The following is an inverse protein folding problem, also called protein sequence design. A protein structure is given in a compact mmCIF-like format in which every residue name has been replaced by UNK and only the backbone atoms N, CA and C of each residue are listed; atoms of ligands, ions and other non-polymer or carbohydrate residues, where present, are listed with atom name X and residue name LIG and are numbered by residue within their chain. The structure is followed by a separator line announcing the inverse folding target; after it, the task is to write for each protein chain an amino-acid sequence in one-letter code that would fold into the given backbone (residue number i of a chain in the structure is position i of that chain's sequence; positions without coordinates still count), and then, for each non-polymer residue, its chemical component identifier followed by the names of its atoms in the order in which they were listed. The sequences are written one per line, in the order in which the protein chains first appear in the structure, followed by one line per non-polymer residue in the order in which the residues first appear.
data_IF_407808975215
#
_entry.id   IF_407808975215
#
_cell.length_a   1.000
_cell.length_b   1.000
_cell.length_c   1.000
_cell.angle_alpha   90.00
_cell.angle_beta   90.00
_cell.angle_gamma   90.00
#
_symmetry.space_group_name_H-M   'P 1'
#
loop_
_entity.id
_entity.type
_entity.pdbx_description
1 polymer ?
#
# COMPACT_ATOMS: atom_id res chain seq x y z
N UNK A 1 -5.20 5.65 -10.62
CA UNK A 1 -6.17 5.35 -11.05
C UNK A 1 -6.20 6.16 -12.56
N UNK A 2 -6.93 6.13 -13.26
CA UNK A 2 -7.59 6.19 -14.57
C UNK A 2 -8.66 6.36 -14.79
N UNK A 3 -9.42 7.56 -15.08
CA UNK A 3 -11.01 7.77 -15.28
C UNK A 3 -11.26 8.29 -16.54
N UNK A 4 -12.61 7.65 -18.04
CA UNK A 4 -12.71 8.32 -18.84
C UNK A 4 -13.65 10.02 -18.36
N UNK A 5 -13.38 11.05 -18.84
CA UNK A 5 -14.03 12.04 -19.42
C UNK A 5 -14.20 12.66 -20.24
N UNK A 6 -15.28 12.89 -20.39
CA UNK A 6 -15.97 13.48 -22.34
C UNK A 6 -15.40 12.21 -23.26
N UNK A 7 -15.45 12.97 -24.25
CA UNK A 7 -15.43 12.23 -25.55
C UNK A 7 -13.55 11.30 -25.35
N UNK A 8 -12.64 12.34 -25.30
CA UNK A 8 -11.11 11.84 -25.84
C UNK A 8 -10.74 11.75 -24.53
N UNK A 9 -10.43 12.59 -23.70
CA UNK A 9 -9.68 12.64 -22.61
C UNK A 9 -9.94 11.42 -21.46
N UNK A 10 -9.14 11.73 -20.77
CA UNK A 10 -9.34 11.43 -19.19
C UNK A 10 -8.75 11.80 -18.23
N UNK A 11 -9.01 11.64 -16.46
CA UNK A 11 -8.41 12.20 -15.78
C UNK A 11 -8.03 10.56 -15.10
N UNK A 12 -6.57 11.48 -14.96
CA UNK A 12 -5.60 10.20 -13.91
C UNK A 12 -5.12 11.03 -12.55
N UNK A 13 -5.34 10.02 -11.57
CA UNK A 13 -4.46 9.88 -10.35
C UNK A 13 -3.38 9.76 -10.42
N UNK A 14 -2.15 10.61 -10.21
CA UNK A 14 -0.99 9.91 -9.73
C UNK A 14 -0.67 9.66 -8.58
N UNK A 15 0.25 8.82 -8.39
CA UNK A 15 1.09 9.30 -6.40
C UNK A 15 2.74 9.95 -6.80
N UNK A 16 2.88 10.55 -6.73
CA UNK A 16 4.53 11.60 -7.22
C UNK A 16 4.75 11.03 -5.76
N UNK A 17 6.81 10.91 -6.41
CA UNK A 17 7.57 10.77 -5.50
C UNK A 17 8.13 12.44 -4.75
N UNK A 18 7.48 13.50 -5.28
CA UNK A 18 7.64 15.43 -5.34
C UNK A 18 6.50 16.29 -4.53
N UNK A 19 5.52 15.49 -4.37
CA UNK A 19 4.01 16.44 -4.70
C UNK A 19 3.04 15.41 -3.64
N UNK A 20 2.92 14.09 -3.35
CA UNK A 20 2.17 13.26 -3.04
C UNK A 20 1.07 13.13 -4.10
N UNK A 21 -0.04 12.70 -3.72
CA UNK A 21 -1.19 12.60 -4.84
C UNK A 21 -1.59 13.54 -5.77
N UNK A 22 -1.24 13.61 -6.92
CA UNK A 22 -1.82 14.81 -7.98
C UNK A 22 -2.82 14.34 -8.85
N UNK A 23 -4.11 15.06 -9.24
CA UNK A 23 -4.99 14.69 -10.15
C UNK A 23 -4.39 15.86 -11.64
N UNK A 24 -4.40 14.77 -12.65
CA UNK A 24 -4.41 15.76 -13.79
C UNK A 24 -5.78 15.15 -14.73
N UNK A 25 -5.79 16.48 -15.73
CA UNK A 25 -6.35 15.94 -17.22
C UNK A 25 -5.30 15.44 -18.27
N UNK A 26 -5.45 14.10 -18.76
CA UNK A 26 -4.62 13.75 -19.61
C UNK A 26 -5.56 13.68 -21.22
N UNK A 27 -5.50 15.15 -21.83
CA UNK A 27 -6.33 15.29 -22.88
C UNK A 27 -5.77 14.08 -24.65
N UNK A 28 -7.32 14.11 -25.16
CA UNK A 28 -6.64 13.17 -26.26
C UNK A 28 -6.14 11.81 -25.80
N UNK A 29 -6.37 11.46 -24.15
CA UNK A 29 -5.89 10.00 -23.68
C UNK A 29 -6.30 8.56 -24.82
N UNK A 30 -7.75 9.16 -25.30
CA UNK A 30 -8.70 7.59 -25.54
C UNK A 30 -8.89 7.85 -27.16
N UNK A 31 -8.19 9.11 -27.78
CA UNK A 31 -7.90 9.30 -29.15
C UNK A 31 -7.26 7.93 -29.52
N UNK A 32 -7.44 7.41 -31.29
CA UNK A 32 -6.69 6.31 -31.79
C UNK A 32 -5.10 7.13 -31.56
N UNK A 33 -4.14 6.50 -31.53
CA UNK A 33 -2.84 6.30 -31.68
C UNK A 33 -2.43 7.28 -30.94
N UNK A 34 -3.13 7.94 -29.76
CA UNK A 34 -2.29 8.79 -28.53
C UNK A 34 -1.72 8.22 -28.02
N UNK A 35 -0.42 8.88 -27.80
CA UNK A 35 0.94 9.26 -26.67
C UNK A 35 0.84 8.97 -25.60
N UNK A 36 -0.50 9.13 -25.19
CA UNK A 36 -0.92 9.05 -23.68
C UNK A 36 -1.61 7.88 -23.65
N UNK A 37 -1.87 7.52 -24.32
CA UNK A 37 -2.88 5.79 -24.24
C UNK A 37 -2.44 4.79 -23.35
N UNK A 38 -0.96 4.53 -23.52
CA UNK A 38 -0.42 3.56 -22.73
C UNK A 38 -0.19 4.32 -21.58
N UNK A 39 0.42 5.84 -21.50
CA UNK A 39 0.16 6.03 -19.86
C UNK A 39 -1.00 6.04 -18.73
N UNK A 40 -1.75 6.10 -19.38
CA UNK A 40 -2.77 6.25 -18.69
C UNK A 40 -3.46 5.07 -18.58
N UNK A 41 -2.87 3.94 -18.07
CA UNK A 41 -3.08 2.71 -17.64
C UNK A 41 -2.75 2.68 -16.29
N UNK A 42 -3.56 2.26 -15.42
CA UNK A 42 -3.32 2.04 -13.98
C UNK A 42 -1.89 0.62 -13.64
N UNK A 43 -1.34 0.81 -12.64
CA UNK A 43 0.06 0.22 -12.02
C UNK A 43 1.16 0.41 -13.08
N UNK A 44 1.07 1.66 -13.89
CA UNK A 44 2.47 2.37 -14.51
C UNK A 44 3.07 3.06 -13.36
N UNK A 45 4.37 2.82 -13.40
CA UNK A 45 5.60 3.10 -13.05
C UNK A 45 6.39 4.05 -14.08
N UNK A 46 6.87 5.29 -13.75
CA UNK A 46 7.59 5.70 -14.62
C UNK A 46 7.67 7.41 -14.24
N UNK A 47 7.98 8.11 -14.86
CA UNK A 47 8.11 9.83 -15.14
C UNK A 47 7.32 10.32 -15.71
N UNK A 48 6.40 11.20 -14.92
CA UNK A 48 5.35 11.46 -15.71
C UNK A 48 5.57 13.54 -15.75
N UNK A 49 5.33 14.34 -16.88
CA UNK A 49 5.35 15.78 -17.10
C UNK A 49 3.63 16.17 -17.12
N UNK A 50 3.90 17.18 -16.50
CA UNK A 50 2.66 17.85 -15.38
C UNK A 50 2.83 19.38 -15.89
N UNK A 51 1.92 19.98 -16.43
CA UNK A 51 1.87 21.39 -16.70
C UNK A 51 0.73 21.94 -15.65
N UNK A 52 1.71 22.56 -14.65
CA UNK A 52 0.38 23.29 -13.54
C UNK A 52 -0.36 24.42 -13.86
N UNK A 53 -1.61 23.90 -14.42
CA UNK A 53 -2.31 25.24 -14.52
C UNK A 53 -2.88 25.82 -13.14
N UNK A 54 -3.46 27.20 -13.44
CA UNK A 54 -4.49 27.99 -12.25
C UNK A 54 -5.25 26.76 -11.33
N UNK A 55 -6.27 26.06 -12.33
CA UNK A 55 -7.19 25.17 -11.34
C UNK A 55 -7.01 23.55 -11.67
N UNK A 56 -6.24 23.36 -12.45
CA UNK A 56 -6.05 21.88 -13.08
C UNK A 56 -4.69 21.61 -13.33
N UNK A 57 -4.02 20.40 -13.21
CA UNK A 57 -3.23 20.25 -14.15
C UNK A 57 -3.43 19.15 -14.70
N UNK A 58 -2.51 19.38 -15.99
CA UNK A 58 -2.40 18.71 -17.54
C UNK A 58 -1.34 17.80 -17.54
N UNK A 59 -1.27 16.24 -17.89
CA UNK A 59 -0.32 15.30 -18.16
C UNK A 59 0.04 15.97 -19.82
N UNK A 60 0.79 16.18 -19.81
CA UNK A 60 1.79 16.53 -20.93
C UNK A 60 2.51 15.37 -22.18
N UNK A 61 3.31 14.52 -21.13
CA UNK A 61 3.97 13.23 -21.36
C UNK A 61 4.29 12.25 -20.31
N UNK A 62 4.58 11.45 -20.53
CA UNK A 62 5.00 10.29 -19.94
C UNK A 62 5.84 9.30 -20.42
N UNK A 63 7.38 8.43 -19.94
CA UNK A 63 8.39 8.15 -19.77
C UNK A 63 7.95 6.90 -18.98
N UNK A 64 7.47 5.54 -19.24
CA UNK A 64 7.01 4.50 -18.49
C UNK A 64 7.90 3.95 -18.31
N UNK A 65 8.52 3.48 -16.83
CA UNK A 65 9.59 2.60 -16.94
C UNK A 65 9.10 0.77 -16.20
N UNK A 66 8.12 1.09 -16.11
CA UNK A 66 7.54 -0.16 -15.77
C UNK A 66 5.95 -0.27 -16.15
N UNK A 67 5.23 -0.96 -16.87
CA UNK A 67 4.22 -1.56 -17.28
C UNK A 67 3.32 -2.96 -16.52
N UNK A 68 4.18 -3.43 -16.06
CA UNK A 68 3.69 -4.53 -14.55
C UNK A 68 2.79 -5.33 -15.81
N UNK A 69 2.96 -5.48 -17.25
CA UNK A 69 2.63 -5.90 -17.96
C UNK A 69 1.44 -7.45 -17.61
N UNK A 70 2.35 -8.17 -16.51
CA UNK A 70 2.07 -9.35 -16.20
C UNK A 70 1.21 -9.34 -15.26
N UNK A 71 0.79 -8.44 -15.01
CA UNK A 71 -0.64 -8.37 -14.30
C UNK A 71 -1.93 -8.34 -14.50
N UNK A 72 -1.87 -7.97 -15.77
CA UNK A 72 -3.04 -7.94 -16.96
C UNK A 72 -3.27 -9.20 -17.57
N UNK A 73 -2.57 -10.20 -17.35
CA UNK A 73 -2.39 -11.82 -18.03
C UNK A 73 -3.18 -12.43 -16.41
N UNK A 74 -2.95 -12.38 -15.67
CA UNK A 74 -3.38 -12.59 -14.30
C UNK A 74 -4.62 -12.12 -13.43
N UNK A 75 -5.41 -12.74 -13.51
CA UNK A 75 -6.98 -12.10 -13.25
C UNK A 75 -6.84 -11.80 -11.83
N UNK A 76 -6.59 -12.85 -10.83
CA UNK A 76 -6.17 -12.52 -9.28
C UNK A 76 -5.11 -11.44 -9.02
N UNK A 77 -4.20 -11.80 -9.18
CA UNK A 77 -3.01 -10.67 -9.32
C UNK A 77 -3.64 -9.34 -9.91
N UNK A 78 -4.20 -8.63 -10.58
CA UNK A 78 -4.67 -7.94 -11.23
C UNK A 78 -5.99 -7.39 -9.96
N UNK A 79 -6.85 -8.34 -9.65
CA UNK A 79 -7.60 -7.70 -8.66
C UNK A 79 -6.73 -7.46 -7.18
N UNK A 80 -5.87 -7.86 -6.64
CA UNK A 80 -4.65 -7.41 -5.69
C UNK A 80 -4.20 -5.62 -6.07
N UNK A 81 -3.88 -6.09 -7.01
CA UNK A 81 -3.21 -5.13 -7.68
C UNK A 81 -4.09 -3.71 -7.37
N UNK A 82 -5.62 -3.82 -7.94
CA UNK A 82 -6.58 -3.16 -8.32
C UNK A 82 -6.69 -2.48 -6.65
N UNK A 83 -6.81 -3.15 -5.61
CA UNK A 83 -7.42 -3.11 -4.31
C UNK A 83 -6.08 -2.64 -3.67
N UNK A 84 -4.55 -2.80 -3.84
CA UNK A 84 -3.55 -2.00 -3.35
C UNK A 84 -3.39 -0.51 -4.25
N UNK A 85 -3.81 0.09 -5.27
CA UNK A 85 -3.89 1.09 -5.25
C UNK A 85 -4.92 1.97 -5.18
N UNK A 86 -6.30 0.91 -4.84
CA UNK A 86 -7.41 2.18 -4.27
C UNK A 86 -7.07 1.97 -2.55
N UNK A 87 -6.64 1.14 -2.18
CA UNK A 87 -6.29 1.01 -0.57
C UNK A 87 -5.04 2.49 -0.55
N UNK A 88 -3.95 2.73 -0.95
CA UNK A 88 -2.95 3.70 -1.51
C UNK A 88 -3.52 5.48 -1.77
N UNK A 89 -4.53 5.13 -2.65
CA UNK A 89 -5.44 6.43 -3.20
C UNK A 89 -6.29 6.86 -1.43
N UNK A 90 -6.96 5.83 -1.01
CA UNK A 90 -7.73 6.33 0.30
C UNK A 90 -6.37 6.94 1.27
N UNK A 91 -5.57 6.40 1.82
CA UNK A 91 -4.50 6.71 2.49
C UNK A 91 -3.41 7.70 2.18
N UNK A 92 -3.19 7.98 0.93
CA UNK A 92 -2.47 9.37 0.51
C UNK A 92 -2.84 10.55 -0.08
N UNK A 93 -2.82 11.63 0.52
CA UNK A 93 -3.21 13.27 0.21
C UNK A 93 -2.05 14.04 -0.66
N UNK A 94 -3.16 15.53 -1.38
CA UNK A 94 -2.18 16.24 -2.18
C UNK A 94 -1.39 16.92 -1.58
N UNK A 95 0.15 17.41 -1.87
CA UNK A 95 1.12 18.18 -1.28
C UNK A 95 1.41 17.62 -0.08
N UNK A 96 1.23 15.90 -0.05
CA UNK A 96 1.87 15.31 1.18
C UNK A 96 3.43 14.70 0.68
N UNK A 97 4.27 14.04 1.61
CA UNK A 97 5.66 12.95 1.54
C UNK A 97 4.75 11.89 1.28
N UNK A 98 4.63 10.96 0.34
CA UNK A 98 4.13 9.61 -0.24
C UNK A 98 5.26 8.75 -0.73
N UNK A 99 6.50 9.01 -0.73
CA UNK A 99 7.53 8.67 -0.99
C UNK A 99 7.43 6.80 -0.83
N UNK A 100 7.21 7.00 0.66
CA UNK A 100 7.31 5.46 1.32
C UNK A 100 5.88 4.24 0.89
N UNK A 101 4.91 5.28 0.60
CA UNK A 101 3.43 4.31 0.13
C UNK A 101 3.98 4.43 -0.95
N UNK A 102 4.68 4.88 -2.08
CA UNK A 102 4.81 4.77 -3.39
C UNK A 102 6.24 3.72 -3.60
N UNK A 103 7.04 3.89 -2.95
CA UNK A 103 7.62 2.43 -2.61
C UNK A 103 7.12 1.29 -2.27
N UNK A 104 6.08 1.09 -1.07
CA UNK A 104 5.87 0.36 -1.24
C UNK A 104 4.64 -0.19 -2.18
N UNK A 105 4.24 0.68 -3.02
CA UNK A 105 2.89 -0.16 -4.18
C UNK A 105 3.92 0.00 -5.03
N UNK A 106 5.16 0.16 -5.36
CA UNK A 106 6.21 -0.29 -6.58
C UNK A 106 6.73 -1.51 -6.08
N UNK A 107 6.98 -2.48 -4.71
CA UNK A 107 7.65 -3.16 -4.25
C UNK A 107 6.36 -4.46 -4.29
N UNK A 108 5.16 -4.02 -3.88
CA UNK A 108 4.24 -5.07 -4.20
C UNK A 108 3.77 -5.46 -5.53
N UNK A 109 3.97 -4.79 -6.02
CA UNK A 109 3.73 -4.61 -7.62
C UNK A 109 4.76 -5.99 -8.25
N UNK A 110 5.91 -5.60 -8.09
CA UNK A 110 7.16 -6.51 -8.23
C UNK A 110 7.09 -7.68 -7.69
N UNK A 111 6.28 -7.69 -6.77
CA UNK A 111 6.31 -9.44 -6.20
C UNK A 111 5.05 -10.14 -6.53
N UNK A 112 3.82 -9.71 -6.79
CA UNK A 112 2.83 -9.73 -7.32
C UNK A 112 3.35 -10.75 -8.85
N UNK A 113 4.04 -9.33 -9.57
CA UNK A 113 4.40 -10.28 -11.22
C UNK A 113 5.00 -11.53 -10.41
N UNK A 114 5.92 -11.64 -9.39
CA UNK A 114 7.24 -12.96 -9.51
C UNK A 114 6.31 -13.70 -8.86
N UNK A 115 4.84 -13.43 -7.91
CA UNK A 115 4.75 -14.99 -7.34
C UNK A 115 5.09 -15.68 -6.74
N UNK A 116 6.15 -14.83 -6.02
CA UNK A 116 7.37 -15.86 -4.74
C UNK A 116 7.22 -16.10 -3.20
N UNK A 117 5.55 -15.45 -3.31
CA UNK A 117 5.39 -15.57 -1.61
C UNK A 117 3.77 -15.65 -2.02
N UNK A 118 2.87 -16.27 -1.25
CA UNK A 118 1.11 -16.12 -1.73
C UNK A 118 0.46 -14.94 -1.13
N UNK A 119 -0.56 -14.56 -2.58
CA UNK A 119 -0.82 -13.45 -2.39
C UNK A 119 -1.55 -13.16 -1.54
N UNK A 120 -2.06 -13.47 -0.34
CA UNK A 120 -2.63 -13.24 0.65
C UNK A 120 -1.62 -12.98 2.08
N UNK A 121 -0.27 -13.09 2.00
CA UNK A 121 0.75 -12.67 2.95
C UNK A 121 0.96 -11.32 2.09
N UNK A 122 1.05 -11.30 0.37
CA UNK A 122 1.11 -10.08 0.18
C UNK A 122 0.49 -8.93 0.77
N UNK A 123 -1.05 -9.06 0.85
CA UNK A 123 -2.22 -8.53 1.07
C UNK A 123 -1.87 -7.81 2.61
N UNK A 124 -1.29 -8.87 3.41
CA UNK A 124 -1.01 -8.14 4.90
C UNK A 124 0.04 -7.64 5.19
N UNK A 125 1.41 -8.11 4.40
CA UNK A 125 2.71 -7.04 4.61
C UNK A 125 2.24 -5.62 4.00
N UNK A 126 1.11 -5.41 3.29
CA UNK A 126 0.96 -4.70 2.69
C UNK A 126 -0.04 -3.48 3.43
N UNK A 127 -1.32 -4.02 4.07
CA UNK A 127 -2.11 -3.54 4.71
C UNK A 127 -1.53 -2.74 6.20
N UNK A 128 -0.40 -3.91 6.31
CA UNK A 128 -0.17 -3.60 8.13
C UNK A 128 0.92 -2.60 7.72
N UNK A 129 1.66 -2.52 6.51
CA UNK A 129 2.88 -1.81 6.21
C UNK A 129 2.65 -0.48 5.77
N UNK A 130 1.34 -0.45 5.13
CA UNK A 130 0.49 1.20 4.30
C UNK A 130 -0.11 2.05 5.75
N UNK A 131 -0.33 1.15 7.03
CA UNK A 131 -1.02 2.17 7.77
C UNK A 131 0.29 2.21 8.67
N UNK A 132 0.93 1.96 8.99
CA UNK A 132 2.34 2.28 9.32
C UNK A 132 2.45 3.39 9.12
N UNK A 133 3.08 3.24 7.79
CA UNK A 133 3.81 4.58 7.26
C UNK A 133 3.19 5.96 7.03
N UNK A 134 1.63 5.50 6.61
CA UNK A 134 0.49 6.53 7.32
C UNK A 134 0.65 7.07 8.82
N UNK A 135 1.05 6.32 9.29
CA UNK A 135 1.37 6.84 10.97
C UNK A 135 -0.14 6.16 11.64
N UNK A 136 -0.68 5.23 11.12
CA UNK A 136 -2.23 4.45 12.19
C UNK A 136 -1.66 2.89 12.47
N UNK A 137 -0.01 2.86 12.40
CA UNK A 137 -0.06 0.93 12.29
C UNK A 137 -0.18 1.35 13.70
N UNK A 138 -0.43 -0.42 14.33
CA UNK A 138 -0.49 -1.02 15.50
C UNK A 138 1.08 -0.45 15.96
N UNK A 139 1.25 -0.48 18.04
CA UNK A 139 2.02 -0.42 18.62
C UNK A 139 2.25 -1.99 18.79
N UNK A 140 3.51 -2.08 18.39
CA UNK A 140 3.73 -3.61 17.88
C UNK A 140 4.77 -4.28 18.88
N UNK A 141 5.70 -3.18 19.45
CA UNK A 141 6.66 -2.90 20.29
C UNK A 141 6.69 -3.15 21.96
N UNK A 142 5.55 -2.43 21.93
CA UNK A 142 5.78 -2.11 23.35
C UNK A 142 4.14 -2.07 24.06
N UNK A 143 3.81 -1.81 25.72
CA UNK A 143 2.16 -2.04 25.74
C UNK A 143 2.31 -0.08 25.43
N UNK A 144 1.04 -0.17 24.80
CA UNK A 144 0.14 1.45 24.21
C UNK A 144 0.24 1.89 25.65
N UNK A 145 -0.38 1.62 27.07
CA UNK A 145 -0.40 2.30 28.26
C UNK A 145 0.81 2.65 29.16
N UNK A 146 1.58 1.78 28.87
CA UNK A 146 3.09 1.96 29.77
C UNK A 146 3.97 1.78 29.42
N UNK A 147 4.00 1.43 28.17
CA UNK A 147 5.63 1.64 26.87
C UNK A 147 6.68 0.43 27.94
N UNK A 148 6.03 -0.94 28.67
CA UNK A 148 6.76 -1.68 29.38
C UNK A 148 6.99 -3.03 27.59
N UNK A 149 8.01 -3.37 27.76
CA UNK A 149 8.44 -4.42 26.64
C UNK A 149 8.48 -5.76 27.08
N UNK A 150 9.00 -6.22 27.83
CA UNK A 150 8.99 -7.44 28.55
C UNK A 150 7.96 -8.30 29.19
N UNK A 151 6.34 -7.58 29.94
CA UNK A 151 5.77 -8.20 30.19
C UNK A 151 4.86 -9.32 29.34
N UNK A 152 3.83 -10.08 29.69
CA UNK A 152 3.55 -10.78 28.52
C UNK A 152 1.87 -10.12 28.09
N UNK A 153 2.21 -9.37 26.90
CA UNK A 153 0.84 -9.07 26.21
C UNK A 153 0.20 -9.65 25.30
N UNK A 154 -1.35 -8.84 25.33
CA UNK A 154 -2.01 -9.34 24.56
C UNK A 154 -2.52 -7.86 23.43
N UNK A 155 -2.72 -8.44 22.21
CA UNK A 155 -3.13 -7.60 21.20
C UNK A 155 -4.54 -6.58 21.11
N UNK A 156 -4.73 -5.76 21.46
CA UNK A 156 -6.17 -5.34 20.96
C UNK A 156 -6.11 -4.45 20.06
N UNK A 157 -7.18 -4.77 19.45
CA UNK A 157 -6.80 -3.48 17.70
C UNK A 157 -8.03 -2.38 18.38
N UNK A 158 -8.96 -1.77 20.00
CA UNK A 158 -9.34 -1.20 20.19
C UNK A 158 -8.46 -0.25 20.68
N UNK A 159 -7.17 -0.91 21.04
CA UNK A 159 -5.93 0.02 22.15
C UNK A 159 -5.17 0.63 20.81
N UNK A 160 -5.34 0.00 19.80
CA UNK A 160 -4.19 0.09 18.60
C UNK A 160 -3.33 -0.74 18.54
N UNK A 161 -2.97 -1.73 19.56
CA UNK A 161 -1.85 -2.54 19.61
C UNK A 161 -1.43 -3.58 20.69
N UNK A 162 -0.33 -3.53 21.52
CA UNK A 162 -0.32 -4.54 22.19
C UNK A 162 -0.50 -4.18 23.82
N UNK A 163 -1.33 -4.31 24.97
CA UNK A 163 -1.13 -4.07 26.31
C UNK A 163 -0.69 -5.38 26.67
N UNK A 164 -0.11 -4.86 28.26
CA UNK A 164 0.87 -5.55 29.23
C UNK A 164 0.07 -6.26 29.87
N UNK A 165 0.08 -7.36 30.90
CA UNK A 165 -0.64 -8.26 32.02
C UNK A 165 -0.86 -7.24 32.82
N UNK A 166 -0.62 -6.30 33.38
CA UNK A 166 -0.68 -5.25 34.57
C UNK A 166 -2.05 -4.21 33.64
N UNK A 167 -1.83 -3.43 32.53
CA UNK A 167 -2.40 -2.91 32.09
C UNK A 167 -4.07 -3.47 31.59
N UNK A 168 -3.81 -5.09 31.16
CA UNK A 168 -4.88 -5.49 30.36
C UNK A 168 -6.26 -6.09 31.22
N UNK A 169 -6.14 -5.99 32.62
CA UNK A 169 -6.88 -6.17 33.37
C UNK A 169 -8.49 -6.15 32.52
N UNK A 170 -8.57 -5.08 32.22
CA UNK A 170 -10.31 -4.82 31.71
C UNK A 170 -10.33 -4.87 30.16
N UNK A 171 -9.28 -5.11 29.30
CA UNK A 171 -9.04 -5.52 27.64
C UNK A 171 -10.12 -6.56 27.35
N UNK A 172 -11.30 -5.77 27.24
CA UNK A 172 -12.01 -7.06 26.50
C UNK A 172 -11.90 -7.79 24.80
N UNK A 173 -11.41 -6.97 24.47
CA UNK A 173 -10.84 -7.49 22.70
C UNK A 173 -9.53 -8.26 22.47
N UNK A 174 -8.80 -8.33 23.88
CA UNK A 174 -7.82 -8.71 23.82
C UNK A 174 -7.10 -10.07 23.29
N UNK A 175 -6.61 -10.16 21.86
CA UNK A 175 -6.24 -11.77 21.21
C UNK A 175 -4.59 -11.65 21.89
N UNK A 176 -4.42 -13.21 22.28
CA UNK A 176 -3.45 -13.54 22.77
C UNK A 176 -2.51 -14.00 21.52
N UNK A 177 -1.70 -13.33 20.59
CA UNK A 177 -0.38 -14.21 19.63
C UNK A 177 -0.11 -14.68 19.69
N UNK A 178 0.23 -16.12 18.73
CA UNK A 178 1.24 -16.73 18.59
C UNK A 178 2.61 -15.28 18.71
N UNK A 179 3.60 -16.37 19.27
CA UNK A 179 5.25 -15.57 19.24
C UNK A 179 5.71 -15.14 17.81
N UNK A 180 5.62 -15.92 16.47
CA UNK A 180 5.55 -15.58 15.33
C UNK A 180 4.96 -14.95 14.66
N UNK A 181 3.85 -14.84 15.29
CA UNK A 181 2.60 -14.02 14.58
C UNK A 181 2.95 -12.39 15.14
N UNK A 182 3.16 -12.67 16.38
CA UNK A 182 3.94 -10.89 16.80
C UNK A 182 5.48 -10.85 16.23
N UNK A 183 6.37 -11.45 15.94
CA UNK A 183 7.61 -11.63 15.59
C UNK A 183 7.34 -11.11 13.94
N UNK A 184 5.79 -11.61 13.13
CA UNK A 184 5.85 -11.12 12.03
C UNK A 184 5.37 -9.55 11.83
N UNK A 185 4.57 -9.18 12.61
CA UNK A 185 3.79 -8.18 12.61
C UNK A 185 4.88 -6.85 13.03
N UNK A 186 5.88 -7.39 13.98
CA UNK A 186 7.23 -6.53 14.56
C UNK A 186 8.30 -5.81 12.90
N UNK A 187 8.19 -7.32 12.63
CA UNK A 187 8.80 -7.61 11.03
C UNK A 187 8.43 -6.47 9.92
N UNK A 188 7.18 -7.01 10.01
CA UNK A 188 6.54 -5.70 8.53
C UNK A 188 6.23 -4.18 9.29
N UNK A 189 6.49 -4.21 10.58
CA UNK A 189 6.29 -2.81 11.08
C UNK A 189 7.78 -1.77 11.04
N UNK A 190 8.81 -2.95 11.47
CA UNK A 190 9.92 -2.25 11.83
C UNK A 190 10.67 -2.14 10.49
N UNK A 191 10.44 -3.11 9.57
CA UNK A 191 11.49 -3.34 8.21
C UNK A 191 10.83 -2.38 7.28
N UNK A 192 12.22 -1.85 6.48
CA UNK A 192 12.26 -1.29 5.28
C UNK A 192 11.84 -1.52 4.15
N UNK A 193 10.56 -0.99 3.33
CA UNK A 193 10.41 -1.56 2.19
C UNK A 193 10.55 -2.48 1.15
N UNK A 194 12.09 -2.40 1.20
CA UNK A 194 12.48 -3.12 0.23
C UNK A 194 13.23 -4.19 0.63
N UNK A 195 12.79 -4.75 2.23
CA UNK A 195 13.29 -5.54 2.74
C UNK A 195 11.72 -6.76 3.38
N UNK A 196 10.79 -6.13 3.06
CA UNK A 196 9.33 -6.85 3.20
C UNK A 196 8.78 -8.08 3.02
N UNK A 197 9.31 -8.60 1.54
CA UNK A 197 9.23 -9.41 1.29
C UNK A 197 9.96 -10.90 0.95
N UNK A 198 10.37 -10.92 2.20
CA UNK A 198 11.55 -12.16 2.29
C UNK A 198 11.50 -12.86 2.77
N UNK A 199 10.25 -13.54 3.25
CA UNK A 199 9.64 -14.27 4.82
C UNK A 199 8.79 -14.90 3.72
N UNK A 200 8.51 -16.26 4.54
CA UNK A 200 7.00 -17.09 4.34
C UNK A 200 6.73 -17.20 5.70
N UNK A 201 5.18 -18.04 6.46
CA UNK A 201 4.70 -17.90 7.13
C UNK A 201 3.85 -19.32 6.97
N UNK A 202 4.04 -20.23 8.62
CA UNK A 202 3.34 -21.00 7.78
C UNK A 202 1.36 -20.78 8.10
N UNK A 203 1.18 -21.48 7.65
CA UNK A 203 -0.74 -21.43 7.36
C UNK A 203 -1.73 -20.92 9.05
N UNK A 204 -0.55 -21.64 9.98
CA UNK A 204 -1.20 -21.19 11.39
C UNK A 204 -0.93 -20.08 11.65
N UNK A 205 0.06 -18.79 11.40
CA UNK A 205 1.00 -17.89 12.00
C UNK A 205 0.11 -17.00 10.33
N UNK A 206 -0.17 -17.63 9.53
CA UNK A 206 -0.98 -16.52 8.00
C UNK A 206 -2.24 -16.27 8.44
N UNK A 207 -3.04 -17.42 8.87
CA UNK A 207 -4.24 -17.44 9.59
C UNK A 207 -4.36 -16.34 10.61
N UNK A 208 -3.58 -16.15 11.88
CA UNK A 208 -3.74 -15.51 12.90
C UNK A 208 -3.35 -13.68 12.47
N UNK A 209 -2.51 -13.91 11.57
CA UNK A 209 -2.17 -12.35 10.77
C UNK A 209 -3.25 -11.99 10.06
N UNK A 210 -4.18 -12.88 9.93
CA UNK A 210 -5.48 -12.17 8.82
C UNK A 210 -6.23 -11.77 9.30
N UNK A 211 -6.23 -12.31 11.12
CA UNK A 211 -7.42 -11.86 11.85
C UNK A 211 -7.25 -10.19 12.22
#
# INVERSE_FOLDING_TARGET
SAAPIGEYDKRVVILTKEKGKISAFAKGARRPNSPLAGACTPCNFGKFMLYEGRNSNTLQSAEIENYFAELRTDVEAAYYAFYFLEFADFYTREANDEREMLKLLYQTMRVLTKKIIPFELVRYIFELKALSVSGEGPQVFQCVRCGNRERPCVFSVKEGGLVCSECGQNVYDGMRLNTSTLYAMQFIVGTPVEKLYTFTLSDEVLKELGK
#
